data_IF_094247488795
#
_entry.id   IF_094247488795
#
_cell.length_a   1.000
_cell.length_b   1.000
_cell.length_c   1.000
_cell.angle_alpha   90.00
_cell.angle_beta   90.00
_cell.angle_gamma   90.00
#
_symmetry.space_group_name_H-M   'P 1'
#
loop_
_entity.id
_entity.type
_entity.pdbx_description
1 polymer ?
#
# COMPACT_ATOMS: atom_id res chain seq x y z
N UNK A 1 -20.70 -0.49 -15.34
CA UNK A 1 -19.55 -0.94 -16.20
C UNK A 1 -18.31 -1.61 -15.59
N UNK A 2 -17.55 -2.41 -15.72
CA UNK A 2 -16.49 -3.29 -15.60
C UNK A 2 -15.21 -3.13 -16.05
N UNK A 3 -14.54 -3.54 -15.63
CA UNK A 3 -13.10 -3.38 -15.88
C UNK A 3 -12.11 -4.24 -15.01
N UNK A 4 -11.45 -5.07 -15.49
CA UNK A 4 -10.26 -6.46 -15.13
C UNK A 4 -8.83 -5.78 -15.78
N UNK A 5 -7.53 -6.00 -14.50
CA UNK A 5 -6.37 -5.23 -15.20
C UNK A 5 -5.25 -5.70 -13.69
N UNK A 6 -4.19 -5.89 -14.81
CA UNK A 6 -3.16 -6.39 -13.41
C UNK A 6 -2.43 -5.38 -13.20
N UNK A 7 -2.59 -5.46 -11.41
CA UNK A 7 -2.15 -4.32 -10.41
C UNK A 7 -1.46 -5.16 -9.23
N UNK A 8 -0.56 -4.53 -8.72
CA UNK A 8 -0.11 -5.17 -7.04
C UNK A 8 0.51 -6.56 -7.41
N UNK A 9 1.10 -6.72 -8.15
CA UNK A 9 1.22 -8.70 -8.72
C UNK A 9 -0.12 -9.31 -8.68
N UNK A 10 -1.39 -8.46 -9.03
CA UNK A 10 -2.61 -9.56 -8.91
C UNK A 10 -3.10 -8.62 -9.73
N UNK A 11 -4.56 -9.60 -10.12
CA UNK A 11 -5.58 -8.84 -10.81
C UNK A 11 -6.56 -7.70 -9.99
N UNK A 12 -6.42 -6.94 -10.23
CA UNK A 12 -7.70 -5.66 -10.12
C UNK A 12 -8.92 -5.87 -10.82
N UNK A 13 -10.54 -6.36 -9.99
CA UNK A 13 -11.56 -6.12 -10.69
C UNK A 13 -12.47 -4.74 -9.95
N UNK A 14 -12.94 -3.82 -10.81
CA UNK A 14 -13.88 -2.74 -10.32
C UNK A 14 -15.25 -2.77 -11.50
N UNK A 15 -16.05 -2.45 -10.69
CA UNK A 15 -17.55 -2.56 -10.95
C UNK A 15 -18.29 -1.17 -10.54
N UNK A 16 -18.22 -0.52 -11.61
CA UNK A 16 -19.09 1.24 -10.87
C UNK A 16 -20.34 0.89 -11.60
N UNK A 17 -20.90 1.65 -10.75
CA UNK A 17 -22.82 2.12 -10.76
C UNK A 17 -22.53 3.62 -11.32
N UNK A 18 -22.61 4.34 -12.61
CA UNK A 18 -22.32 5.51 -12.42
C UNK A 18 -21.83 6.69 -14.08
N UNK A 19 -20.92 7.07 -13.96
CA UNK A 19 -20.05 7.31 -15.27
C UNK A 19 -19.34 6.10 -15.22
N UNK A 20 -19.11 5.90 -17.17
CA UNK A 20 -17.70 5.02 -17.69
C UNK A 20 -16.18 5.57 -17.25
N UNK A 21 -16.51 6.91 -17.06
CA UNK A 21 -15.17 7.13 -17.17
C UNK A 21 -14.67 7.22 -15.82
N UNK A 22 -15.46 6.90 -14.90
CA UNK A 22 -15.27 6.59 -13.20
C UNK A 22 -13.87 5.27 -13.22
N UNK A 23 -14.10 4.10 -14.53
CA UNK A 23 -13.72 3.00 -14.85
C UNK A 23 -11.85 3.86 -14.75
N UNK A 24 -11.47 5.01 -15.77
CA UNK A 24 -10.55 4.75 -16.17
C UNK A 24 -9.88 5.95 -14.62
N UNK A 25 -10.41 6.63 -14.18
CA UNK A 25 -9.95 7.36 -12.73
C UNK A 25 -9.46 6.28 -11.74
N UNK A 26 -10.25 5.33 -11.54
CA UNK A 26 -9.87 4.07 -11.15
C UNK A 26 -9.04 3.42 -10.87
N UNK A 27 -8.45 3.00 -12.38
CA UNK A 27 -7.58 2.38 -13.09
C UNK A 27 -5.79 3.38 -12.73
N UNK A 28 -6.32 4.46 -12.99
CA UNK A 28 -5.14 5.47 -12.79
C UNK A 28 -4.92 5.65 -11.48
N UNK A 29 -5.95 5.61 -10.47
CA UNK A 29 -5.26 5.16 -8.88
C UNK A 29 -4.65 4.29 -8.84
N UNK A 30 -5.61 3.20 -8.95
CA UNK A 30 -5.07 2.15 -8.37
C UNK A 30 -3.50 2.36 -9.21
N UNK A 31 -2.81 2.70 -10.10
CA UNK A 31 -1.54 2.41 -10.65
C UNK A 31 -0.55 3.60 -10.00
N UNK A 32 -1.86 4.72 -9.55
CA UNK A 32 -0.52 5.87 -8.49
C UNK A 32 0.01 5.17 -6.98
N UNK A 33 -0.81 4.36 -6.26
CA UNK A 33 -0.54 3.68 -5.46
C UNK A 33 -0.07 2.30 -5.62
N UNK A 34 0.18 1.88 -6.84
CA UNK A 34 1.07 0.87 -7.26
C UNK A 34 2.38 1.51 -6.96
N UNK A 35 2.84 2.75 -7.40
CA UNK A 35 4.07 3.20 -7.58
C UNK A 35 4.46 3.57 -6.66
N UNK A 36 3.77 4.05 -5.35
CA UNK A 36 4.03 4.64 -4.06
C UNK A 36 4.50 3.75 -3.06
N UNK A 37 3.49 2.51 -3.04
CA UNK A 37 3.58 1.31 -2.68
C UNK A 37 4.46 0.01 -2.82
N UNK A 38 4.39 -0.08 -4.27
CA UNK A 38 5.71 -0.94 -4.28
C UNK A 38 7.18 -1.65 -4.15
N UNK A 39 6.83 -2.37 -3.10
CA UNK A 39 8.54 -2.67 -2.53
C UNK A 39 9.55 -3.04 -3.71
N UNK A 40 8.97 -2.88 -4.96
CA UNK A 40 10.04 -3.53 -5.81
C UNK A 40 10.14 -2.73 -7.12
N UNK A 41 9.46 -1.25 -6.38
CA UNK A 41 9.58 -0.51 -7.71
C UNK A 41 10.27 0.39 -6.35
N UNK A 42 12.20 0.51 -6.63
CA UNK A 42 13.40 1.42 -6.02
C UNK A 42 12.95 2.76 -6.35
N UNK A 43 12.07 3.36 -6.73
CA UNK A 43 11.49 4.77 -6.41
C UNK A 43 10.31 4.97 -5.59
N UNK A 44 9.82 4.19 -5.24
CA UNK A 44 8.63 4.08 -4.93
C UNK A 44 8.89 4.53 -3.38
N UNK A 45 7.91 5.38 -2.82
CA UNK A 45 7.99 5.87 -1.31
C UNK A 45 8.26 5.10 -0.86
N UNK A 46 8.00 3.54 -0.85
CA UNK A 46 7.82 2.36 0.60
C UNK A 46 9.76 2.25 0.40
N UNK A 47 9.65 2.07 -1.21
CA UNK A 47 11.15 1.97 -1.25
C UNK A 47 12.49 2.49 -0.75
N UNK A 48 11.59 4.05 -0.63
CA UNK A 48 12.16 5.18 -0.07
C UNK A 48 12.89 5.06 1.19
N UNK A 49 11.55 4.95 1.56
CA UNK A 49 11.71 5.03 3.26
C UNK A 49 12.57 3.50 4.11
N UNK A 50 12.24 2.82 3.32
CA UNK A 50 13.03 1.65 3.56
C UNK A 50 14.47 1.61 3.35
N UNK A 51 14.67 2.21 2.70
CA UNK A 51 16.66 2.44 2.54
C UNK A 51 16.61 3.96 3.65
N UNK A 52 16.05 4.21 3.63
CA UNK A 52 15.91 5.59 4.98
C UNK A 52 17.20 5.37 6.13
N UNK A 53 16.98 4.72 6.60
CA UNK A 53 18.10 4.00 7.67
C UNK A 53 17.68 4.70 9.05
N UNK A 54 16.61 4.85 9.23
CA UNK A 54 15.93 5.75 10.39
C UNK A 54 15.76 7.29 10.47
N UNK A 55 16.30 7.93 9.19
CA UNK A 55 15.92 9.18 8.18
C UNK A 55 14.63 9.63 8.62
N UNK A 56 14.30 10.62 8.29
CA UNK A 56 13.10 11.81 8.05
C UNK A 56 12.90 11.41 6.41
N UNK A 57 11.63 10.83 6.07
CA UNK A 57 11.56 11.31 4.51
C UNK A 57 10.43 11.61 4.76
N UNK A 58 10.05 12.20 3.19
CA UNK A 58 8.66 13.12 3.34
C UNK A 58 7.74 12.57 1.70
N UNK A 59 6.30 12.15 1.89
CA UNK A 59 6.16 11.10 1.26
C UNK A 59 4.46 11.60 0.81
N UNK A 60 3.66 11.22 0.12
CA UNK A 60 2.57 11.61 -0.03
C UNK A 60 1.43 11.13 1.16
N UNK A 61 0.47 12.24 1.17
CA UNK A 61 -0.92 11.38 2.17
C UNK A 61 -1.07 10.09 2.02
N UNK A 62 -1.13 9.35 0.78
CA UNK A 62 -1.45 7.92 0.67
C UNK A 62 -0.33 7.07 1.79
N UNK A 63 0.43 7.54 1.55
CA UNK A 63 1.61 6.92 2.25
C UNK A 63 1.76 6.66 3.75
N UNK A 64 1.80 8.12 4.50
CA UNK A 64 1.26 8.47 5.65
C UNK A 64 0.42 7.72 6.39
N UNK A 65 -0.68 7.65 5.22
CA UNK A 65 -2.37 6.56 6.08
C UNK A 65 -1.35 5.23 5.93
N UNK A 66 -0.81 4.67 4.86
CA UNK A 66 -1.13 3.21 4.48
C UNK A 66 0.28 3.03 5.89
N UNK A 67 1.43 3.72 6.16
CA UNK A 67 2.34 3.50 7.21
C UNK A 67 1.48 3.31 8.55
N UNK A 68 0.61 4.24 9.18
CA UNK A 68 -0.08 4.55 9.79
C UNK A 68 -0.78 3.51 10.31
N UNK A 69 -1.44 2.80 9.24
CA UNK A 69 -2.38 1.74 8.98
C UNK A 69 -1.43 0.35 9.53
N UNK A 70 0.09 0.34 8.72
CA UNK A 70 0.98 -0.89 8.98
C UNK A 70 1.16 -0.97 10.54
N UNK A 71 1.53 0.56 11.13
CA UNK A 71 2.39 0.49 12.32
C UNK A 71 0.67 0.04 13.57
N UNK A 72 -0.07 0.72 13.40
CA UNK A 72 -1.26 0.49 14.31
C UNK A 72 -1.32 -1.22 14.12
N UNK A 73 -1.47 -1.71 13.18
CA UNK A 73 -2.23 -2.98 12.83
C UNK A 73 -0.85 -4.30 13.42
N UNK A 74 0.35 -3.65 13.44
CA UNK A 74 1.38 -4.19 14.67
C UNK A 74 1.15 -4.27 16.02
N UNK A 75 0.44 -2.91 16.56
CA UNK A 75 0.32 -2.65 17.80
C UNK A 75 -0.81 -3.22 18.60
N UNK A 76 -2.15 -3.16 17.63
CA UNK A 76 -3.54 -4.33 17.89
C UNK A 76 -3.28 -5.21 17.80
N UNK A 77 -2.61 -6.25 17.58
CA UNK A 77 -2.40 -7.33 16.90
C UNK A 77 -1.19 -7.87 17.80
N UNK A 78 -0.69 -7.39 18.30
CA UNK A 78 0.26 -7.46 19.39
C UNK A 78 1.36 -8.12 18.85
N UNK A 79 2.09 -7.88 17.63
CA UNK A 79 2.52 -8.27 16.98
C UNK A 79 3.12 -9.40 15.84
N UNK A 80 1.08 -9.90 16.06
CA UNK A 80 0.59 -11.38 15.25
C UNK A 80 0.87 -10.86 13.28
N UNK A 81 0.44 -9.80 13.35
CA UNK A 81 1.00 -9.02 11.76
C UNK A 81 1.98 -7.89 11.95
N UNK A 82 3.00 -8.46 11.70
CA UNK A 82 4.13 -7.77 11.78
C UNK A 82 4.89 -7.28 9.72
N UNK A 83 4.13 -6.15 9.90
CA UNK A 83 4.83 -5.04 8.72
C UNK A 83 6.57 -5.46 8.31
N UNK A 84 7.35 -5.45 9.76
CA UNK A 84 8.91 -5.82 9.75
C UNK A 84 9.47 -6.14 8.78
N UNK A 85 8.44 -7.90 8.67
CA UNK A 85 9.49 -8.65 8.40
C UNK A 85 10.34 -8.61 6.94
N UNK A 86 10.22 -7.66 6.17
CA UNK A 86 10.61 -7.67 4.76
C UNK A 86 12.33 -8.31 4.59
N UNK A 87 13.15 -7.77 5.27
CA UNK A 87 14.54 -9.05 5.06
C UNK A 87 14.39 -10.16 5.06
N UNK A 88 13.49 -10.90 6.36
CA UNK A 88 12.81 -12.22 6.35
C UNK A 88 12.07 -12.81 5.41
N UNK A 89 11.36 -11.73 4.88
CA UNK A 89 10.84 -12.36 2.94
C UNK A 89 11.96 -12.45 2.03
N UNK A 90 12.47 -11.44 2.39
CA UNK A 90 13.62 -11.73 1.46
C UNK A 90 14.45 -12.94 1.41
N UNK A 91 14.88 -12.99 2.32
CA UNK A 91 15.55 -14.62 2.62
C UNK A 91 15.24 -15.42 2.38
N UNK A 92 14.00 -15.85 2.40
CA UNK A 92 12.81 -16.90 2.19
C UNK A 92 13.04 -16.71 0.44
N UNK A 93 13.26 -15.87 0.04
CA UNK A 93 13.09 -15.94 -1.58
C UNK A 93 11.71 -14.70 -2.17
N UNK A 94 11.32 -14.25 -1.15
CA UNK A 94 10.53 -13.49 -1.73
C UNK A 94 10.87 -11.58 -2.37
N UNK A 95 12.37 -11.46 -2.59
CA UNK A 95 12.81 -11.17 -2.78
C UNK A 95 12.70 -9.98 -4.36
N UNK A 96 12.23 -11.16 -4.74
CA UNK A 96 12.03 -10.68 -6.84
C UNK A 96 9.90 -11.00 -6.88
N UNK A 97 9.54 -9.79 -7.65
CA UNK A 97 8.53 -9.56 -7.74
C UNK A 97 7.87 -11.01 -8.54
N UNK A 98 6.65 -11.59 -8.48
CA UNK A 98 6.28 -12.42 -9.12
C UNK A 98 5.53 -12.42 -10.68
N UNK A 99 5.09 -11.12 -10.95
CA UNK A 99 5.25 -10.76 -12.12
C UNK A 99 6.28 -10.14 -13.21
N UNK A 100 7.03 -9.83 -12.41
CA UNK A 100 8.38 -9.14 -13.55
C UNK A 100 9.26 -9.60 -12.55
N UNK A 101 10.32 -10.55 -13.20
CA UNK A 101 11.57 -10.98 -12.29
C UNK A 101 13.08 -10.07 -12.46
N UNK A 102 12.60 -8.82 -13.18
CA UNK A 102 13.66 -7.95 -13.25
C UNK A 102 13.60 -6.75 -12.23
N UNK A 103 12.41 -6.78 -11.67
CA UNK A 103 11.96 -6.17 -10.17
C UNK A 103 12.25 -6.76 -8.77
N UNK A 104 13.24 -5.92 -8.65
CA UNK A 104 13.66 -6.75 -6.63
C UNK A 104 13.37 -5.60 -5.80
N UNK A 105 13.09 -6.05 -4.46
CA UNK A 105 13.51 -5.37 -3.66
C UNK A 105 14.82 -4.95 -2.89
N UNK A 106 14.99 -3.64 -2.78
CA UNK A 106 16.30 -3.65 -2.15
C UNK A 106 16.30 -2.84 -0.84
N UNK A 107 16.74 -3.22 0.29
CA UNK A 107 16.86 -2.61 1.45
C UNK A 107 17.86 -1.91 1.91
N UNK A 108 18.30 -1.48 3.09
CA UNK A 108 19.30 -1.21 3.45
C UNK A 108 20.08 -1.97 4.10
N UNK A 109 21.46 -2.17 3.87
CA UNK A 109 22.49 -3.05 4.40
C UNK A 109 22.54 -3.79 5.76
N UNK A 110 22.02 -2.60 6.83
CA UNK A 110 21.73 -2.98 8.08
C UNK A 110 20.31 -3.22 8.55
N UNK A 111 19.58 -3.60 7.34
CA UNK A 111 18.29 -3.40 7.40
C UNK A 111 17.89 -5.22 8.82
N UNK A 112 17.36 -4.61 9.91
CA UNK A 112 16.75 -6.03 10.39
C UNK A 112 14.94 -6.33 10.33
N UNK A 113 14.81 -7.87 10.62
CA UNK A 113 13.28 -8.07 10.70
C UNK A 113 12.74 -8.40 12.02
N UNK A 114 11.78 -7.94 12.50
CA UNK A 114 11.09 -8.02 13.28
C UNK A 114 10.86 -6.99 13.99
N UNK A 115 11.39 -5.39 14.12
CA UNK A 115 11.60 -4.52 14.43
C UNK A 115 10.10 -3.91 15.13
N UNK A 116 10.04 -3.62 16.31
CA UNK A 116 8.78 -2.87 16.75
C UNK A 116 8.40 -1.71 16.27
N UNK A 117 7.64 -1.46 15.47
CA UNK A 117 7.23 0.04 14.73
C UNK A 117 6.78 1.23 15.84
N UNK A 118 6.59 0.63 17.33
CA UNK A 118 6.03 1.82 17.83
C UNK A 118 7.06 3.08 18.42
N UNK A 119 8.13 2.78 17.80
CA UNK A 119 8.84 4.44 18.05
C UNK A 119 8.61 5.10 16.43
N UNK A 120 7.93 4.68 15.30
CA UNK A 120 7.73 5.25 14.20
C UNK A 120 7.25 7.28 14.47
N UNK A 121 7.96 7.36 13.81
CA UNK A 121 6.93 9.26 13.98
C UNK A 121 6.87 9.63 12.36
N UNK A 122 5.09 10.23 12.29
CA UNK A 122 4.51 10.30 11.70
C UNK A 122 3.85 11.78 11.77
N UNK A 123 4.37 12.83 10.94
CA UNK A 123 3.61 13.90 10.57
C UNK A 123 2.78 14.30 9.69
N UNK A 124 1.53 14.01 9.72
CA UNK A 124 0.46 14.08 9.02
C UNK A 124 0.38 15.70 8.16
N UNK A 125 0.41 16.53 8.65
CA UNK A 125 0.80 18.06 7.95
C UNK A 125 1.51 18.28 7.26
N UNK A 126 3.27 17.62 7.50
CA UNK A 126 4.51 18.19 6.35
C UNK A 126 4.54 16.16 5.84
N UNK A 127 3.92 15.80 6.12
CA UNK A 127 4.01 14.24 5.27
C UNK A 127 5.33 13.29 5.84
N UNK A 128 5.80 14.27 7.08
CA UNK A 128 7.39 13.53 7.21
C UNK A 128 7.12 11.99 8.32
N UNK A 129 7.76 10.90 7.81
CA UNK A 129 7.79 9.48 7.94
C UNK A 129 9.27 9.38 8.15
N UNK A 130 9.29 8.67 9.79
CA UNK A 130 10.74 8.33 10.40
C UNK A 130 10.43 6.80 10.98
N UNK A 131 10.95 5.60 10.46
CA UNK A 131 10.79 4.62 11.20
C UNK A 131 12.04 4.54 12.14
N UNK A 132 11.47 3.57 12.95
CA UNK A 132 13.46 3.14 13.79
C UNK A 132 14.56 2.72 13.04
N UNK A 133 15.78 3.27 13.15
CA UNK A 133 16.82 2.56 12.47
C UNK A 133 16.78 1.01 11.88
N UNK A 134 17.36 0.73 11.12
CA UNK A 134 16.94 -0.63 10.50
C UNK A 134 15.58 -1.39 10.14
N UNK A 135 14.44 -0.38 10.56
CA UNK A 135 12.99 -0.86 10.58
C UNK A 135 12.82 -0.74 8.50
N UNK A 136 12.06 -1.75 8.09
CA UNK A 136 11.96 -1.91 6.67
C UNK A 136 10.44 -1.86 6.80
N UNK A 137 9.47 -1.82 5.92
CA UNK A 137 7.93 -2.32 5.80
C UNK A 137 7.57 -3.21 4.58
N UNK A 138 7.12 -3.83 4.68
CA UNK A 138 6.28 -4.30 3.80
C UNK A 138 4.54 -4.38 3.73
N UNK A 139 4.25 -2.91 3.00
CA UNK A 139 2.71 -3.43 2.87
C UNK A 139 1.98 -4.04 2.42
N UNK A 140 2.38 -5.46 1.86
CA UNK A 140 1.45 -6.61 1.00
C UNK A 140 0.48 -7.20 1.90
N UNK A 141 0.23 -6.70 3.20
CA UNK A 141 -0.94 -7.41 3.88
C UNK A 141 -2.27 -6.89 4.12
N UNK A 142 -1.46 -4.96 3.91
CA UNK A 142 -2.58 -4.15 3.90
C UNK A 142 -2.94 -3.38 2.82
N UNK A 143 -1.96 -3.12 2.04
CA UNK A 143 -1.53 -2.37 1.22
C UNK A 143 -3.11 -2.44 0.01
N UNK A 144 -2.79 -3.97 -0.38
CA UNK A 144 -3.96 -4.23 -1.50
C UNK A 144 -5.85 -3.52 -0.83
N UNK A 145 -6.02 -3.72 0.46
CA UNK A 145 -6.92 -3.69 1.39
C UNK A 145 -7.66 -2.37 0.94
N UNK A 146 -6.53 -1.53 1.39
CA UNK A 146 -6.21 0.23 2.11
C UNK A 146 -6.55 0.73 0.34
N UNK A 147 -5.79 0.34 -1.23
CA UNK A 147 -5.95 0.67 -2.07
C UNK A 147 -7.44 0.30 -2.76
N UNK A 148 -7.83 -0.67 -2.35
CA UNK A 148 -9.74 -0.84 -2.77
C UNK A 148 -10.49 0.28 -1.40
N UNK A 149 -9.93 0.71 -0.54
CA UNK A 149 -10.99 1.55 0.36
C UNK A 149 -10.64 3.07 -0.41
N UNK A 150 -9.45 3.30 -0.57
CA UNK A 150 -9.53 4.19 -0.74
C UNK A 150 -10.09 4.73 -2.24
N UNK A 151 -10.19 4.00 -3.38
CA UNK A 151 -10.48 3.70 -4.41
C UNK A 151 -11.73 4.24 -4.54
N UNK A 152 -12.66 3.25 -3.74
CA UNK A 152 -14.14 3.01 -3.93
C UNK A 152 -14.28 4.43 -3.32
N UNK A 153 -13.83 5.01 -2.25
CA UNK A 153 -14.49 6.24 -1.66
C UNK A 153 -14.35 7.53 -2.37
N UNK A 154 -13.07 7.50 -3.28
CA UNK A 154 -12.59 8.25 -4.23
C UNK A 154 -13.96 8.46 -5.34
N UNK A 155 -14.24 6.80 -5.70
CA UNK A 155 -15.42 6.79 -6.73
C UNK A 155 -16.86 7.44 -6.36
N UNK A 156 -16.90 7.01 -4.97
CA UNK A 156 -18.52 7.74 -4.15
C UNK A 156 -18.33 9.06 -4.43
N UNK A 157 -17.10 9.99 -4.48
CA UNK A 157 -17.03 11.23 -4.01
C UNK A 157 -17.44 12.20 -5.52
N UNK A 158 -17.05 11.08 -6.30
CA UNK A 158 -17.07 11.28 -7.79
C UNK A 158 -18.44 11.13 -8.41
N UNK A 159 -19.29 10.69 -7.80
CA UNK A 159 -20.60 10.92 -8.06
C UNK A 159 -20.58 9.52 -8.67
N UNK A 160 -20.41 8.22 -8.30
CA UNK A 160 -20.94 6.33 -8.66
C UNK A 160 -21.38 6.55 -7.37
N UNK A 161 -23.19 6.22 -7.78
CA UNK A 161 -23.55 5.73 -7.02
C UNK A 161 -23.60 4.11 -5.98
N UNK A 162 -22.89 3.46 -6.78
CA UNK A 162 -22.21 1.68 -6.32
C UNK A 162 -21.30 1.64 -7.10
N UNK A 163 -20.22 0.90 -5.88
CA UNK A 163 -18.90 1.13 -6.43
C UNK A 163 -18.31 -0.61 -6.02
N UNK A 164 -17.83 -1.61 -6.52
CA UNK A 164 -16.95 -3.10 -6.29
C UNK A 164 -15.87 -2.50 -6.67
N UNK A 165 -14.44 -2.35 -5.65
CA UNK A 165 -12.84 -2.53 -5.80
C UNK A 165 -12.45 -3.84 -5.06
N UNK A 166 -11.86 -4.41 -6.06
CA UNK A 166 -11.31 -5.73 -5.67
C UNK A 166 -9.83 -5.56 -5.94
N UNK A 167 -8.60 -6.28 -5.21
CA UNK A 167 -7.50 -6.01 -5.91
C UNK A 167 -6.49 -7.20 -4.72
N UNK A 168 -6.17 -8.32 -5.53
CA UNK A 168 -5.73 -9.79 -5.28
C UNK A 168 -6.45 -10.12 -3.97
N UNK A 169 -7.88 -10.25 -4.18
CA UNK A 169 -8.56 -11.33 -2.92
C UNK A 169 -9.00 -10.17 -1.86
N UNK A 170 -8.41 -9.15 -1.63
CA UNK A 170 -9.18 -7.54 -0.94
C UNK A 170 -10.19 -6.89 -1.61
N UNK A 171 -11.54 -6.75 -0.97
CA UNK A 171 -12.33 -6.06 -1.85
C UNK A 171 -13.07 -4.87 -0.72
N UNK A 172 -13.73 -3.98 -1.54
CA UNK A 172 -14.55 -2.93 -1.06
C UNK A 172 -15.82 -2.63 -1.91
N UNK A 173 -16.70 -2.61 -1.10
CA UNK A 173 -17.95 -2.39 -1.52
C UNK A 173 -18.32 -1.42 -0.94
N UNK A 174 -19.13 -0.36 -1.81
CA UNK A 174 -19.18 1.22 -1.21
C UNK A 174 -21.12 1.62 -2.41
N UNK A 175 -22.02 2.24 -1.33
CA UNK A 175 -22.92 2.70 -2.47
C UNK A 175 -23.27 4.09 -1.74
N UNK A 176 -24.38 4.98 -2.61
CA UNK A 176 -23.82 6.33 -2.18
C UNK A 176 -25.66 6.35 -1.24
N UNK A 177 -25.97 5.21 -1.26
CA UNK A 177 -27.35 5.08 -0.67
C UNK A 177 -27.82 4.55 0.99
N UNK A 178 -27.55 5.41 1.76
CA UNK A 178 -28.39 4.72 3.27
C UNK A 178 -28.71 3.69 2.63
N UNK A 179 -28.29 2.26 3.20
CA UNK A 179 -29.11 0.64 3.31
C UNK A 179 -30.46 1.36 4.56
#
# INVERSE_FOLDING_TARGET
>A
HIDSFACMGNIANIVVIGEQHLLRTARLRLADLENKWSRFIGTSEISLINNADGKEMYVSADTVALVRYLVDAQSRTHGLFDPSLLPALIGLGYGVSRTDSSMKSEIAPNAQWAIPLGETRIDQASGAVRLPAGATLDPGGLGKGLSADLVATELISLGATGVCVSVGGGMRIACDSEL
#
